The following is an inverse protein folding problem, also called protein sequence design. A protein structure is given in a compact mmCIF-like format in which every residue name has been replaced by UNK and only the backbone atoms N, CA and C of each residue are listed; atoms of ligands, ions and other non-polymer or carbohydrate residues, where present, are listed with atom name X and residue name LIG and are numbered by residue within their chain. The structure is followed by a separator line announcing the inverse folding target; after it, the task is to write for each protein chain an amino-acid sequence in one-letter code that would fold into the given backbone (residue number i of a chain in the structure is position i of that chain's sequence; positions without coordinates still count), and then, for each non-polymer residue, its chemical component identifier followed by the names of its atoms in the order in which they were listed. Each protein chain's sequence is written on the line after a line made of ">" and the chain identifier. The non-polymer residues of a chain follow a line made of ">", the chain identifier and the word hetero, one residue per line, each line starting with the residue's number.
data_IF_497545818910
#
_entry.id   IF_497545818910
#
_cell.length_a   1.000
_cell.length_b   1.000
_cell.length_c   1.000
_cell.angle_alpha   90.00
_cell.angle_beta   90.00
_cell.angle_gamma   90.00
#
_symmetry.space_group_name_H-M   'P 1'
#
loop_
_entity.id
_entity.type
_entity.pdbx_description
1 polymer ?
#
# COMPACT_ATOMS: atom_id res chain seq x y z
N UNK A 1 -52.02 19.10 -112.37
CA UNK A 1 -50.50 19.30 -113.17
C UNK A 1 -49.76 19.17 -111.93
N UNK A 2 -48.34 18.27 -112.33
CA UNK A 2 -47.22 18.51 -111.10
C UNK A 2 -47.30 17.74 -109.93
N UNK A 3 -46.34 16.30 -109.53
CA UNK A 3 -45.92 15.82 -108.08
C UNK A 3 -44.55 16.33 -108.07
N UNK A 4 -43.72 16.10 -106.21
CA UNK A 4 -44.06 14.87 -105.58
C UNK A 4 -44.88 15.39 -104.29
N UNK A 5 -44.33 14.51 -103.06
CA UNK A 5 -43.37 13.37 -102.76
C UNK A 5 -43.36 13.28 -101.08
N UNK A 6 -42.84 11.76 -100.46
CA UNK A 6 -42.22 11.51 -99.48
C UNK A 6 -42.46 12.30 -98.23
N UNK A 7 -42.87 11.21 -97.18
CA UNK A 7 -43.03 11.42 -96.34
C UNK A 7 -43.00 10.00 -95.01
N UNK A 8 -42.16 9.23 -95.14
CA UNK A 8 -42.35 7.85 -94.21
C UNK A 8 -41.26 8.38 -93.53
N UNK A 9 -41.84 8.35 -91.78
CA UNK A 9 -40.89 8.35 -90.81
C UNK A 9 -41.76 7.71 -89.88
N UNK A 10 -40.58 6.42 -89.40
CA UNK A 10 -41.57 5.14 -88.42
C UNK A 10 -40.98 6.08 -86.78
N UNK A 11 -42.26 6.10 -86.06
CA UNK A 11 -42.29 6.58 -84.70
C UNK A 11 -41.82 5.48 -84.03
N UNK A 12 -40.41 5.19 -83.96
CA UNK A 12 -39.25 3.67 -83.44
C UNK A 12 -40.14 4.43 -81.80
N UNK A 13 -40.66 2.98 -81.26
CA UNK A 13 -40.95 2.76 -79.70
C UNK A 13 -39.76 3.70 -78.86
N UNK A 14 -40.38 4.24 -77.77
CA UNK A 14 -39.31 5.00 -77.03
C UNK A 14 -38.85 4.24 -75.83
N UNK A 15 -37.60 4.28 -75.77
CA UNK A 15 -37.42 2.96 -74.47
C UNK A 15 -38.05 3.56 -73.23
N UNK A 16 -38.68 3.33 -72.15
CA UNK A 16 -38.80 3.88 -71.03
C UNK A 16 -37.44 3.74 -70.06
N UNK A 17 -36.67 4.52 -70.07
CA UNK A 17 -35.78 4.23 -68.96
C UNK A 17 -36.01 4.71 -67.60
N UNK A 18 -36.50 3.20 -66.69
CA UNK A 18 -36.28 3.15 -65.54
C UNK A 18 -36.08 4.75 -64.00
N UNK A 19 -37.30 4.82 -63.59
CA UNK A 19 -36.61 5.78 -62.84
C UNK A 19 -35.58 5.44 -61.60
N UNK A 20 -34.94 6.36 -61.88
CA UNK A 20 -33.94 6.22 -60.76
C UNK A 20 -34.79 6.12 -58.92
N UNK A 21 -35.32 5.19 -58.52
CA UNK A 21 -35.85 4.83 -57.39
C UNK A 21 -35.40 5.84 -56.51
N UNK A 22 -35.42 7.41 -55.69
CA UNK A 22 -35.01 7.69 -55.13
C UNK A 22 -36.39 7.56 -53.75
N UNK A 23 -35.34 6.76 -53.13
CA UNK A 23 -35.41 6.33 -51.87
C UNK A 23 -36.28 7.73 -50.99
N UNK A 24 -37.33 7.78 -50.54
CA UNK A 24 -38.44 8.32 -49.49
C UNK A 24 -38.05 8.48 -48.37
N UNK A 25 -36.64 8.20 -47.63
CA UNK A 25 -36.08 8.13 -46.34
C UNK A 25 -37.21 8.71 -45.17
N UNK A 26 -37.86 7.66 -44.76
CA UNK A 26 -38.78 8.14 -44.01
C UNK A 26 -38.49 9.30 -43.09
N UNK A 27 -39.49 10.34 -42.92
CA UNK A 27 -39.01 11.21 -41.56
C UNK A 27 -39.01 10.43 -40.07
N UNK A 28 -39.27 9.47 -40.01
CA UNK A 28 -39.08 8.61 -39.10
C UNK A 28 -37.97 7.87 -38.67
N UNK A 29 -37.56 7.48 -39.59
CA UNK A 29 -36.23 6.85 -39.29
C UNK A 29 -34.71 7.35 -39.55
N UNK A 30 -35.22 8.80 -40.04
CA UNK A 30 -34.57 10.07 -39.75
C UNK A 30 -34.31 10.38 -38.33
N UNK A 31 -35.28 10.71 -37.87
CA UNK A 31 -35.93 11.23 -36.79
C UNK A 31 -35.10 9.97 -35.59
N UNK A 32 -35.34 8.90 -36.02
CA UNK A 32 -34.59 7.75 -34.72
C UNK A 32 -33.43 7.71 -34.85
N UNK A 33 -32.38 7.58 -35.81
CA UNK A 33 -31.10 7.89 -36.04
C UNK A 33 -30.43 9.41 -35.39
N UNK A 34 -30.93 10.38 -35.87
CA UNK A 34 -30.92 11.56 -34.50
C UNK A 34 -30.88 11.31 -33.43
N UNK A 35 -31.92 10.67 -32.58
CA UNK A 35 -32.33 10.36 -31.51
C UNK A 35 -31.23 9.27 -30.73
N UNK A 36 -31.06 8.68 -32.57
CA UNK A 36 -29.61 7.70 -31.44
C UNK A 36 -27.95 8.27 -31.24
N UNK A 37 -28.06 9.20 -32.22
CA UNK A 37 -26.76 9.97 -32.42
C UNK A 37 -27.00 11.21 -30.93
N UNK A 38 -27.90 11.73 -30.81
CA UNK A 38 -28.75 12.02 -29.41
C UNK A 38 -28.17 12.18 -28.24
N UNK A 39 -28.26 10.57 -28.15
CA UNK A 39 -28.52 9.67 -26.76
C UNK A 39 -26.93 8.76 -26.93
N UNK A 40 -26.22 9.13 -27.86
CA UNK A 40 -25.05 8.07 -27.91
C UNK A 40 -24.10 9.20 -27.45
N UNK A 41 -24.37 10.43 -27.66
CA UNK A 41 -23.84 12.00 -27.14
C UNK A 41 -24.01 12.24 -25.90
N UNK A 42 -24.66 12.05 -25.45
CA UNK A 42 -25.38 12.08 -24.04
C UNK A 42 -24.22 11.10 -23.42
N UNK A 43 -24.65 9.90 -23.98
CA UNK A 43 -24.37 8.64 -22.90
C UNK A 43 -22.97 8.84 -22.94
N UNK A 44 -21.88 9.48 -24.00
CA UNK A 44 -20.23 9.44 -23.94
C UNK A 44 -19.73 10.89 -22.76
N UNK A 45 -20.51 11.55 -22.54
CA UNK A 45 -20.56 12.73 -21.98
C UNK A 45 -21.17 12.75 -20.19
N UNK A 46 -21.62 11.15 -20.10
CA UNK A 46 -21.58 11.24 -18.69
C UNK A 46 -20.62 9.59 -18.27
N UNK A 47 -20.85 9.29 -19.05
CA UNK A 47 -19.79 7.56 -19.21
C UNK A 47 -18.14 7.90 -18.68
N UNK A 48 -17.57 9.33 -19.31
CA UNK A 48 -16.16 9.66 -19.27
C UNK A 48 -15.79 10.27 -17.60
N UNK A 49 -16.79 10.92 -17.66
CA UNK A 49 -16.47 12.04 -16.19
C UNK A 49 -16.65 11.29 -15.14
N UNK A 50 -17.71 10.15 -14.80
CA UNK A 50 -17.71 9.21 -14.06
C UNK A 50 -16.61 8.14 -13.86
N UNK A 51 -15.86 8.09 -14.72
CA UNK A 51 -14.95 7.37 -14.93
C UNK A 51 -13.45 7.76 -14.06
N UNK A 52 -13.56 8.80 -14.58
CA UNK A 52 -12.42 9.99 -14.24
C UNK A 52 -12.05 10.65 -12.78
N UNK A 53 -13.44 10.46 -12.73
CA UNK A 53 -13.61 11.37 -11.23
C UNK A 53 -13.37 10.04 -9.95
N UNK A 54 -13.30 8.66 -10.22
CA UNK A 54 -13.07 7.77 -9.57
C UNK A 54 -11.28 7.72 -9.56
N UNK A 55 -10.64 7.73 -10.59
CA UNK A 55 -8.97 7.66 -10.43
C UNK A 55 -8.11 8.93 -10.80
N UNK A 56 -8.74 9.79 -10.94
CA UNK A 56 -8.29 11.30 -10.38
C UNK A 56 -8.38 11.06 -9.11
N UNK A 57 -9.20 10.70 -7.90
CA UNK A 57 -9.52 10.60 -6.36
C UNK A 57 -8.00 9.99 -6.09
N UNK A 58 -8.26 8.65 -6.49
CA UNK A 58 -7.02 7.46 -5.87
C UNK A 58 -5.71 8.45 -6.76
N UNK A 59 -5.15 9.39 -7.87
CA UNK A 59 -4.36 9.85 -7.60
C UNK A 59 -3.59 10.99 -6.63
N UNK A 60 -5.24 11.61 -6.38
CA UNK A 60 -4.85 13.10 -5.88
C UNK A 60 -4.71 12.27 -3.93
N UNK A 61 -4.84 11.20 -3.68
CA UNK A 61 -4.77 10.51 -2.26
C UNK A 61 -3.30 10.04 -2.83
N UNK A 62 -2.88 9.41 -3.29
CA UNK A 62 -1.12 9.31 -3.40
C UNK A 62 -0.64 10.27 -3.44
N UNK A 63 -0.67 11.23 -4.33
CA UNK A 63 0.29 12.60 -4.40
C UNK A 63 0.01 12.91 -2.76
N UNK A 64 -0.87 13.32 -2.49
CA UNK A 64 -1.19 13.62 -0.62
C UNK A 64 -0.16 12.78 0.13
N UNK A 65 -0.69 11.70 0.28
CA UNK A 65 0.60 10.50 1.08
C UNK A 65 2.07 10.66 0.83
N UNK A 66 2.51 10.85 -0.51
CA UNK A 66 3.85 11.39 -0.77
C UNK A 66 4.05 12.70 -0.34
N UNK A 67 3.59 13.45 -0.29
CA UNK A 67 3.38 15.04 0.12
C UNK A 67 3.77 14.87 1.53
N UNK A 68 2.43 13.90 2.70
CA UNK A 68 2.75 14.16 3.86
C UNK A 68 4.19 13.34 4.44
N UNK A 69 4.44 12.57 3.98
CA UNK A 69 5.68 11.54 4.39
C UNK A 69 6.89 12.49 3.85
N UNK A 70 6.92 13.02 2.94
CA UNK A 70 8.34 14.31 2.55
C UNK A 70 7.95 15.66 3.31
N UNK A 71 7.12 15.96 4.17
CA UNK A 71 6.81 16.89 5.32
C UNK A 71 7.48 16.67 6.10
N UNK A 72 6.82 15.11 7.00
CA UNK A 72 7.58 14.47 8.17
C UNK A 72 8.74 14.21 7.99
N UNK A 73 9.35 13.49 7.06
CA UNK A 73 10.85 13.68 6.88
C UNK A 73 11.78 14.98 6.83
N UNK A 74 10.80 15.87 6.38
CA UNK A 74 11.70 17.84 6.73
C UNK A 74 11.53 17.99 7.87
N UNK A 75 10.65 17.66 8.97
CA UNK A 75 10.35 18.17 10.30
C UNK A 75 11.53 17.38 11.28
N UNK A 76 11.47 15.99 10.89
CA UNK A 76 12.41 15.34 11.57
C UNK A 76 13.72 15.86 11.08
N UNK A 77 14.45 15.89 9.90
CA UNK A 77 16.29 16.59 9.61
C UNK A 77 16.11 17.79 9.77
N UNK A 78 14.73 18.87 10.23
CA UNK A 78 14.78 20.03 11.03
C UNK A 78 15.39 20.03 12.70
N UNK A 79 14.46 19.06 13.08
CA UNK A 79 14.87 18.88 14.17
C UNK A 79 16.05 18.11 14.75
N UNK A 80 16.82 17.29 13.76
CA UNK A 80 17.60 16.91 13.43
C UNK A 80 18.89 17.87 13.87
N UNK A 81 18.69 18.88 13.09
CA UNK A 81 19.70 20.35 12.27
C UNK A 81 19.67 21.30 13.35
N UNK A 82 18.30 21.27 13.96
CA UNK A 82 18.25 22.08 15.59
C UNK A 82 19.31 21.53 16.61
N UNK A 83 18.89 20.25 17.00
CA UNK A 83 19.67 19.83 17.95
C UNK A 83 21.19 19.74 18.02
N UNK A 84 21.19 19.62 16.76
CA UNK A 84 22.91 19.47 16.13
C UNK A 84 23.35 21.16 16.25
N UNK A 85 22.97 22.10 16.40
CA UNK A 85 23.55 23.34 16.71
C UNK A 85 23.76 23.34 17.34
N UNK A 86 22.80 22.65 18.76
CA UNK A 86 23.03 23.20 20.50
C UNK A 86 24.72 22.19 20.68
N UNK A 87 25.48 23.64 21.45
CA UNK A 87 26.93 22.83 22.31
C UNK A 87 26.93 21.43 23.30
N UNK A 88 24.98 20.79 23.37
CA UNK A 88 25.23 19.95 23.54
C UNK A 88 25.22 18.61 22.85
N UNK A 89 24.14 18.69 21.72
CA UNK A 89 23.97 18.27 20.68
C UNK A 89 25.53 18.10 20.04
N UNK A 90 26.31 18.72 19.42
CA UNK A 90 27.55 18.66 18.78
C UNK A 90 28.39 17.81 19.76
N UNK A 91 28.31 17.83 21.35
CA UNK A 91 28.92 16.89 22.66
C UNK A 91 28.38 15.19 22.10
N UNK A 92 27.01 15.43 22.12
CA UNK A 92 26.59 14.16 21.85
C UNK A 92 26.92 13.48 20.93
N UNK A 93 26.59 13.98 19.80
CA UNK A 93 26.92 13.35 18.26
C UNK A 93 28.54 13.14 18.45
N UNK A 94 29.29 14.05 18.81
CA UNK A 94 30.95 13.52 18.78
C UNK A 94 31.47 12.10 19.81
N UNK A 95 30.80 12.82 21.09
CA UNK A 95 30.65 11.32 21.77
C UNK A 95 30.10 10.11 21.28
N UNK A 96 29.01 10.27 20.28
CA UNK A 96 28.82 8.72 19.62
C UNK A 96 29.16 8.45 18.64
N UNK A 97 29.84 9.36 17.85
CA UNK A 97 30.12 8.88 16.51
C UNK A 97 31.68 8.81 16.56
N UNK A 98 32.08 9.77 17.33
CA UNK A 98 33.79 10.18 17.14
C UNK A 98 34.47 9.24 18.23
N UNK A 99 33.69 8.51 19.19
CA UNK A 99 34.25 8.19 20.66
C UNK A 99 34.84 9.08 21.61
N UNK A 100 34.40 10.48 21.11
CA UNK A 100 34.76 11.93 21.90
C UNK A 100 34.85 11.61 23.39
N UNK A 101 35.57 12.20 24.01
CA UNK A 101 35.57 12.22 25.53
C UNK A 101 35.86 13.31 26.17
N UNK A 102 35.50 14.72 26.92
CA UNK A 102 36.02 15.59 27.67
C UNK A 102 37.64 15.43 28.38
N UNK A 103 38.99 15.88 28.38
CA UNK A 103 39.89 15.94 29.66
C UNK A 103 39.40 15.33 31.00
N UNK A 104 39.95 14.70 31.42
CA UNK A 104 38.93 14.30 33.04
C UNK A 104 37.81 13.25 33.14
N UNK A 105 37.35 13.19 31.64
CA UNK A 105 36.11 11.94 32.21
C UNK A 105 36.86 10.88 31.61
N UNK A 106 36.47 9.27 31.46
CA UNK A 106 37.08 8.11 31.74
C UNK A 106 35.77 7.78 30.56
N UNK A 107 35.99 6.64 29.73
CA UNK A 107 35.27 5.64 29.20
C UNK A 107 35.20 4.05 30.03
N UNK A 108 34.45 4.07 31.13
CA UNK A 108 34.36 2.09 31.48
C UNK A 108 33.17 1.82 30.79
N UNK A 109 34.02 0.59 29.85
CA UNK A 109 33.05 -0.17 29.35
C UNK A 109 32.38 -1.16 30.21
N UNK A 110 31.07 -1.34 30.38
CA UNK A 110 30.14 -1.96 31.09
C UNK A 110 30.74 -3.42 31.15
N UNK A 111 31.04 -4.52 31.41
CA UNK A 111 30.93 -5.41 30.77
C UNK A 111 29.57 -6.11 31.72
N UNK A 112 28.96 -7.18 31.09
CA UNK A 112 27.80 -7.94 31.59
C UNK A 112 28.30 -8.39 32.95
N UNK A 113 27.17 -8.16 33.68
CA UNK A 113 27.35 -8.92 35.61
C UNK A 113 27.83 -10.40 35.08
N UNK A 114 28.48 -11.02 36.25
CA UNK A 114 29.20 -12.14 36.18
C UNK A 114 27.86 -12.96 36.99
N UNK A 115 26.99 -14.21 36.39
CA UNK A 115 26.35 -14.63 37.14
C UNK A 115 26.75 -15.22 38.13
N UNK A 116 25.56 -15.06 39.32
CA UNK A 116 25.85 -14.56 40.96
C UNK A 116 25.93 -16.43 40.89
N UNK A 117 26.88 -16.58 41.87
CA UNK A 117 27.13 -17.98 42.73
C UNK A 117 25.46 -18.13 42.70
N UNK A 118 24.99 -19.43 42.55
CA UNK A 118 23.78 -20.05 42.49
C UNK A 118 23.95 -21.09 43.76
N UNK A 119 25.41 -21.49 44.45
CA UNK A 119 25.63 -21.95 45.51
C UNK A 119 25.84 -20.89 46.85
N UNK A 120 25.36 -21.12 47.85
CA UNK A 120 25.65 -20.29 48.73
C UNK A 120 27.27 -20.59 49.64
N UNK A 121 28.05 -19.82 50.08
CA UNK A 121 29.26 -20.09 50.64
C UNK A 121 29.59 -21.14 52.04
N UNK A 122 30.22 -21.66 52.05
CA UNK A 122 30.53 -22.47 53.36
C UNK A 122 30.91 -22.50 54.08
N UNK A 123 30.45 -20.98 55.14
CA UNK A 123 30.53 -20.37 55.98
C UNK A 123 29.58 -20.04 56.87
N UNK A 124 29.80 -19.94 58.67
CA UNK A 124 28.73 -19.76 58.85
C UNK A 124 27.83 -17.89 58.76
N UNK A 125 26.80 -17.54 58.61
CA UNK A 125 25.99 -18.30 58.93
C UNK A 125 25.33 -20.08 57.81
N UNK A 126 25.37 -19.46 56.68
CA UNK A 126 24.94 -20.08 55.76
C UNK A 126 25.05 -21.59 55.06
N UNK A 127 25.79 -22.21 55.81
CA UNK A 127 25.88 -23.88 56.13
C UNK A 127 24.49 -24.32 56.83
N UNK A 128 24.02 -23.71 57.46
CA UNK A 128 22.55 -23.93 58.54
C UNK A 128 21.39 -23.98 57.54
N UNK A 129 21.67 -23.05 56.89
CA UNK A 129 20.82 -23.06 55.58
C UNK A 129 20.84 -24.41 54.19
N UNK A 130 22.16 -24.36 54.19
CA UNK A 130 22.18 -25.16 52.95
C UNK A 130 21.98 -26.65 53.78
N UNK A 131 22.01 -26.86 54.99
CA UNK A 131 21.95 -28.39 55.63
C UNK A 131 19.93 -28.65 55.63
N UNK A 132 19.64 -27.63 56.35
CA UNK A 132 18.01 -27.43 56.06
C UNK A 132 17.62 -27.73 54.79
N UNK A 133 18.06 -27.19 53.63
CA UNK A 133 17.42 -27.22 52.36
C UNK A 133 17.79 -28.64 51.74
N UNK A 134 18.95 -29.24 51.94
CA UNK A 134 19.28 -30.32 51.89
C UNK A 134 18.27 -31.45 52.31
N UNK A 135 17.86 -31.31 53.96
CA UNK A 135 17.35 -32.10 54.74
C UNK A 135 15.85 -32.45 53.59
N UNK A 136 15.38 -30.64 53.72
CA UNK A 136 14.19 -31.25 52.46
C UNK A 136 13.37 -31.10 51.36
N UNK A 137 15.10 -31.36 50.43
CA UNK A 137 14.60 -31.71 49.15
C UNK A 137 14.82 -33.23 49.34
N UNK A 138 15.40 -34.09 49.98
CA UNK A 138 15.69 -35.30 50.52
C UNK A 138 14.54 -35.71 50.82
N UNK A 139 13.67 -35.20 52.01
CA UNK A 139 12.22 -35.64 52.49
C UNK A 139 11.51 -35.53 51.47
N UNK A 140 11.69 -34.46 49.86
CA UNK A 140 10.38 -34.18 49.44
C UNK A 140 10.38 -35.32 48.05
N UNK A 141 11.45 -35.69 48.07
CA UNK A 141 11.97 -36.80 47.01
C UNK A 141 11.26 -37.62 47.41
N UNK A 142 11.85 -38.45 48.84
CA UNK A 142 10.87 -39.29 49.51
C UNK A 142 9.66 -39.53 49.69
N UNK A 143 9.00 -38.38 49.49
CA UNK A 143 7.52 -38.29 49.38
C UNK A 143 6.74 -38.36 48.09
N UNK A 144 7.75 -37.55 47.13
CA UNK A 144 6.84 -37.66 45.79
C UNK A 144 7.38 -39.02 45.31
N UNK A 145 8.57 -39.48 45.35
CA UNK A 145 8.22 -41.14 44.92
C UNK A 145 7.63 -42.51 45.65
N UNK A 146 7.37 -42.10 46.88
CA UNK A 146 6.17 -42.75 47.02
C UNK A 146 4.98 -43.04 46.67
N UNK A 147 4.16 -41.51 46.78
CA UNK A 147 3.40 -41.14 45.77
C UNK A 147 3.27 -41.47 43.91
N UNK A 148 4.60 -42.21 43.72
CA UNK A 148 4.90 -42.53 42.31
C UNK A 148 4.97 -43.91 42.06
N UNK A 149 4.65 -44.61 42.92
CA UNK A 149 4.58 -46.01 43.20
C UNK A 149 3.69 -46.42 41.92
N UNK A 150 3.33 -46.64 40.57
CA UNK A 150 2.25 -47.64 40.18
C UNK A 150 1.44 -49.07 40.79
N UNK A 151 0.54 -48.86 40.67
CA UNK A 151 0.05 -50.40 41.02
C UNK A 151 0.28 -50.95 40.84
N UNK A 152 1.47 -52.15 40.81
CA UNK A 152 1.55 -53.29 40.45
C UNK A 152 0.91 -54.30 40.18
N UNK A 153 0.81 -55.48 39.20
CA UNK A 153 -1.06 -55.79 38.78
C UNK A 153 -1.93 -56.71 39.90
#
# INVERSE_FOLDING_TARGET
>A
MKVPSHGTIETVPKPSISHLATQVVSRWTIRLVIAGVMVAGAASLFVFPLRDYVTQRSALAQKNSEFNLLADTNEQLQNEVNDLSTPEGIRNAARAQLGYVRPGEQRFNLVPMPALPTDLPQTWPYTLVTDIVRVRTVQNTAANNSSLSPLAP
#
